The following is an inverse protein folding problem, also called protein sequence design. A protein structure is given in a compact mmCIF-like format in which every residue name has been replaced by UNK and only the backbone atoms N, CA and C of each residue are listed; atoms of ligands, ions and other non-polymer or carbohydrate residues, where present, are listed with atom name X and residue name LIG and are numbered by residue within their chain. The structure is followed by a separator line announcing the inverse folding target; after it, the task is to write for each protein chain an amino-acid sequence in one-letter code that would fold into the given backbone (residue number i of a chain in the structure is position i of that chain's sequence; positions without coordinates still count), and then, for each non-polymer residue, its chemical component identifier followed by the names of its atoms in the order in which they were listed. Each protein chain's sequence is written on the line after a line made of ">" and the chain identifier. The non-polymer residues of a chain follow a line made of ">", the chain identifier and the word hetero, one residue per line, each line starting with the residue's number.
data_IF_506878027072
#
_entry.id   IF_506878027072
#
_cell.length_a   1.000
_cell.length_b   1.000
_cell.length_c   1.000
_cell.angle_alpha   90.00
_cell.angle_beta   90.00
_cell.angle_gamma   90.00
#
_symmetry.space_group_name_H-M   'P 1'
#
loop_
_entity.id
_entity.type
_entity.pdbx_description
1 polymer ?
#
# COMPACT_ATOMS: atom_id res chain seq x y z
N UNK A 1 39.63 18.00 -9.19
CA UNK A 1 40.38 17.42 -8.49
C UNK A 1 39.72 16.64 -7.11
N UNK A 2 38.64 17.67 -6.38
CA UNK A 2 38.52 16.70 -5.18
C UNK A 2 37.50 15.66 -5.20
N UNK A 3 36.89 16.06 -6.37
CA UNK A 3 35.80 14.24 -6.08
C UNK A 3 36.67 13.13 -6.97
N UNK A 4 38.01 12.92 -7.57
CA UNK A 4 38.30 12.34 -7.83
C UNK A 4 39.26 11.52 -6.92
N UNK A 5 39.45 12.17 -5.78
CA UNK A 5 40.30 11.52 -4.38
C UNK A 5 39.36 11.14 -3.55
N UNK A 6 37.97 11.71 -3.46
CA UNK A 6 37.18 11.36 -2.34
C UNK A 6 36.01 10.19 -3.10
N UNK A 7 36.47 9.78 -4.08
CA UNK A 7 35.54 8.54 -5.16
C UNK A 7 36.68 7.26 -5.68
N UNK A 8 38.13 7.45 -4.88
CA UNK A 8 38.78 6.49 -4.98
C UNK A 8 38.22 4.79 -4.76
N UNK A 9 37.73 4.96 -3.42
CA UNK A 9 36.73 3.65 -3.17
C UNK A 9 35.84 2.96 -4.11
N UNK A 10 35.25 3.86 -4.87
CA UNK A 10 33.95 3.63 -5.29
C UNK A 10 35.01 2.59 -6.97
N UNK A 11 33.51 2.07 -7.48
CA UNK A 11 34.01 1.25 -8.52
C UNK A 11 33.72 2.20 -9.64
N UNK A 12 33.96 1.86 -10.81
CA UNK A 12 33.72 2.92 -12.33
C UNK A 12 32.63 2.94 -12.64
N UNK A 13 31.69 1.92 -12.19
CA UNK A 13 30.23 1.94 -12.15
C UNK A 13 29.69 3.07 -11.95
N UNK A 14 30.11 3.38 -10.14
CA UNK A 14 29.75 4.41 -9.08
C UNK A 14 30.13 5.09 -9.31
N UNK A 15 31.28 5.31 -10.09
CA UNK A 15 31.54 6.72 -10.07
C UNK A 15 30.77 7.31 -10.97
N UNK A 16 30.81 6.57 -12.55
CA UNK A 16 29.83 7.10 -13.69
C UNK A 16 28.41 7.64 -13.17
N UNK A 17 27.57 6.53 -12.87
CA UNK A 17 26.47 6.81 -11.43
C UNK A 17 26.58 8.41 -11.02
N UNK A 18 27.37 8.51 -9.77
CA UNK A 18 27.51 9.84 -9.47
C UNK A 18 27.77 11.41 -10.19
N UNK A 19 28.90 11.31 -11.28
CA UNK A 19 29.01 11.84 -11.75
C UNK A 19 28.00 12.28 -13.34
N UNK A 20 27.47 11.53 -13.19
CA UNK A 20 25.73 11.43 -14.49
C UNK A 20 24.81 12.24 -13.00
N UNK A 21 24.62 11.88 -11.89
CA UNK A 21 23.65 12.73 -11.55
C UNK A 21 24.32 13.70 -11.05
N UNK A 22 25.76 14.07 -10.92
CA UNK A 22 25.92 15.90 -10.25
C UNK A 22 26.60 16.45 -11.75
N UNK A 23 25.97 16.06 -12.72
CA UNK A 23 26.39 16.58 -14.21
C UNK A 23 25.30 17.55 -14.40
N UNK A 24 25.40 18.87 -14.92
CA UNK A 24 24.27 20.15 -15.15
C UNK A 24 23.45 19.94 -16.52
N UNK A 25 23.92 19.05 -17.36
CA UNK A 25 23.04 18.20 -18.62
C UNK A 25 21.67 18.16 -18.22
N UNK A 26 20.56 18.72 -18.21
CA UNK A 26 19.80 18.26 -18.04
C UNK A 26 18.57 16.92 -18.81
N UNK A 27 19.34 15.60 -18.72
CA UNK A 27 18.30 14.79 -19.15
C UNK A 27 18.67 13.78 -17.55
N UNK A 28 17.37 14.18 -17.09
CA UNK A 28 17.26 12.91 -15.78
C UNK A 28 17.49 11.36 -16.55
N UNK A 29 18.04 10.57 -17.05
CA UNK A 29 18.09 9.04 -16.88
C UNK A 29 17.09 8.84 -15.48
N UNK A 30 16.17 8.42 -14.99
CA UNK A 30 15.63 8.91 -14.08
C UNK A 30 15.86 7.47 -13.05
N UNK A 31 16.59 6.71 -13.32
CA UNK A 31 17.24 5.12 -13.08
C UNK A 31 17.67 5.15 -11.71
N UNK A 32 18.40 6.05 -11.41
CA UNK A 32 19.77 5.40 -10.65
C UNK A 32 19.73 6.84 -9.09
N UNK A 33 18.84 7.43 -9.04
CA UNK A 33 19.02 8.99 -8.42
C UNK A 33 19.19 8.63 -6.74
N UNK A 34 18.51 7.52 -6.47
CA UNK A 34 18.56 6.70 -5.63
C UNK A 34 20.12 6.60 -4.96
N UNK A 35 20.46 5.41 -5.92
CA UNK A 35 21.66 5.29 -5.50
C UNK A 35 22.37 6.38 -5.82
N UNK A 36 22.84 6.89 -6.58
CA UNK A 36 23.51 8.02 -6.72
C UNK A 36 23.75 9.15 -5.14
N UNK A 37 22.35 9.44 -4.87
CA UNK A 37 22.28 9.68 -3.25
C UNK A 37 22.76 9.14 -1.97
N UNK A 38 22.59 7.83 -2.10
CA UNK A 38 23.54 6.74 -1.54
C UNK A 38 24.93 7.04 -1.07
N UNK A 39 25.26 6.69 -2.40
CA UNK A 39 27.27 6.82 -2.81
C UNK A 39 27.41 8.45 -2.12
N UNK A 40 26.52 9.44 -2.39
CA UNK A 40 26.91 10.69 -1.73
C UNK A 40 27.04 10.55 -0.48
N UNK A 41 26.24 10.14 0.15
CA UNK A 41 26.17 10.07 1.56
C UNK A 41 27.10 9.27 2.33
N UNK A 42 27.61 8.42 1.36
CA UNK A 42 28.71 7.40 1.95
C UNK A 42 29.83 8.44 2.19
N UNK A 43 30.23 9.39 0.67
CA UNK A 43 31.75 9.75 0.40
C UNK A 43 31.53 11.31 1.44
N UNK A 44 30.58 11.78 1.87
CA UNK A 44 30.30 12.65 3.02
C UNK A 44 30.88 12.37 4.36
N UNK A 45 30.33 10.95 4.45
CA UNK A 45 30.73 10.50 5.95
C UNK A 45 32.19 10.01 5.74
N UNK A 46 32.95 9.52 4.94
CA UNK A 46 34.78 9.57 4.85
C UNK A 46 35.35 10.33 5.34
N UNK A 47 34.52 12.12 5.25
CA UNK A 47 35.36 13.27 5.43
C UNK A 47 35.41 13.64 7.11
N UNK A 48 35.74 12.40 7.70
CA UNK A 48 36.87 12.40 9.47
C UNK A 48 37.61 11.64 9.23
N UNK A 49 38.72 12.53 9.05
CA UNK A 49 39.68 11.53 10.26
C UNK A 49 41.16 11.10 9.50
N UNK A 50 41.87 12.09 8.97
CA UNK A 50 43.50 11.23 8.72
C UNK A 50 44.14 10.86 9.90
N UNK A 51 45.26 9.90 9.72
CA UNK A 51 46.53 9.18 10.15
C UNK A 51 46.18 8.12 11.07
N UNK A 52 47.04 7.01 10.41
CA UNK A 52 48.52 5.97 10.75
C UNK A 52 48.03 4.31 10.32
N UNK A 53 48.12 3.09 10.63
CA UNK A 53 47.92 2.25 10.02
C UNK A 53 48.66 0.70 11.00
N UNK A 54 47.52 0.36 12.04
CA UNK A 54 47.92 -1.14 12.17
C UNK A 54 46.40 -1.82 12.58
N UNK A 55 46.64 -3.07 12.49
CA UNK A 55 46.44 -4.26 11.75
C UNK A 55 44.88 -4.60 11.79
N UNK A 56 45.00 -5.31 10.78
CA UNK A 56 43.74 -6.24 10.75
C UNK A 56 42.66 -7.10 11.64
N UNK A 57 41.73 -5.72 11.38
CA UNK A 57 40.39 -6.64 12.09
C UNK A 57 39.34 -7.29 11.59
N UNK A 58 38.91 -8.06 11.06
CA UNK A 58 37.99 -9.45 10.67
C UNK A 58 36.96 -8.64 11.61
N UNK A 59 36.02 -7.91 10.83
CA UNK A 59 34.36 -7.87 11.34
C UNK A 59 34.15 -5.88 11.20
N UNK A 60 34.11 -5.72 10.34
CA UNK A 60 33.61 -4.21 10.34
C UNK A 60 32.25 -5.00 10.91
N UNK A 61 32.19 -4.40 11.59
CA UNK A 61 30.45 -4.24 12.44
C UNK A 61 29.85 -2.83 12.24
N UNK A 62 29.56 -3.19 11.06
CA UNK A 62 27.88 -2.16 10.35
C UNK A 62 27.24 -1.90 11.89
N UNK A 63 26.90 -1.04 12.43
CA UNK A 63 26.29 -0.49 13.46
C UNK A 63 25.02 -1.56 13.64
N UNK A 64 25.04 -2.18 14.87
CA UNK A 64 23.91 -3.43 14.59
C UNK A 64 22.81 -2.59 14.65
N UNK A 65 21.87 -2.60 13.60
CA UNK A 65 20.71 -2.04 12.75
C UNK A 65 19.75 -2.83 14.10
N UNK A 66 18.56 -2.41 14.49
CA UNK A 66 17.77 -3.15 15.43
C UNK A 66 17.08 -3.11 14.11
N UNK A 67 16.03 -4.76 14.38
CA UNK A 67 15.10 -5.00 13.67
C UNK A 67 14.09 -3.79 13.00
N UNK A 68 13.72 -3.41 14.06
CA UNK A 68 12.73 -1.96 14.11
C UNK A 68 13.35 -0.84 13.29
N UNK A 69 14.61 -0.64 12.94
CA UNK A 69 15.38 0.48 12.85
C UNK A 69 15.72 0.26 11.17
N UNK A 70 16.11 -0.98 10.54
CA UNK A 70 15.42 -1.88 9.77
C UNK A 70 14.45 -1.37 8.53
N UNK A 71 13.66 -2.35 9.63
CA UNK A 71 11.94 -1.87 8.80
C UNK A 71 11.71 -0.28 8.87
N UNK A 72 11.55 0.56 9.62
CA UNK A 72 11.58 1.95 9.71
C UNK A 72 12.69 2.58 8.49
N UNK A 73 13.42 2.12 8.29
CA UNK A 73 14.32 2.65 6.72
C UNK A 73 13.76 2.05 6.11
N UNK A 74 13.14 0.70 5.88
CA UNK A 74 12.82 -0.14 4.78
C UNK A 74 11.65 0.85 3.99
N UNK A 75 10.90 0.88 5.15
CA UNK A 75 9.19 1.93 4.83
C UNK A 75 9.31 3.20 4.42
N UNK A 76 10.49 3.91 5.04
CA UNK A 76 10.52 5.19 4.60
C UNK A 76 11.35 5.27 3.04
N UNK A 77 12.25 4.23 2.59
CA UNK A 77 12.69 4.49 1.42
C UNK A 77 11.34 3.79 0.47
N UNK A 78 10.68 2.91 1.01
CA UNK A 78 9.67 1.90 0.02
C UNK A 78 8.12 2.41 0.70
N UNK A 79 7.64 2.80 0.38
CA UNK A 79 6.06 3.04 1.76
C UNK A 79 5.18 1.74 1.14
N UNK A 80 4.81 1.55 2.01
CA UNK A 80 3.48 0.22 1.74
C UNK A 80 2.04 1.29 1.00
N UNK A 81 2.18 1.24 -0.40
CA UNK A 81 1.25 2.05 -0.92
C UNK A 81 0.11 0.69 -1.69
N UNK A 82 -0.68 0.63 -1.80
CA UNK A 82 -1.98 0.09 -2.66
C UNK A 82 -1.17 -0.26 -4.06
N UNK A 83 -0.60 0.86 -5.30
CA UNK A 83 -0.43 0.66 -5.99
C UNK A 83 1.38 0.36 -5.77
N UNK A 84 1.81 -0.04 -5.08
CA UNK A 84 3.48 0.05 -4.66
C UNK A 84 3.78 -1.08 -5.42
N UNK A 85 5.09 -0.72 -6.27
CA UNK A 85 5.78 -2.20 -5.94
C UNK A 85 6.85 -2.28 -5.30
N UNK A 86 6.99 -3.11 -4.66
CA UNK A 86 8.05 -3.37 -4.02
C UNK A 86 9.98 -3.90 -4.78
N UNK A 87 10.76 -3.35 -4.19
CA UNK A 87 12.15 -2.90 -4.91
C UNK A 87 12.78 -4.56 -5.65
N UNK A 88 13.58 -4.83 -6.26
CA UNK A 88 14.18 -5.93 -6.32
C UNK A 88 15.11 -5.98 -5.38
N UNK A 89 15.56 -7.90 -4.96
CA UNK A 89 15.94 -7.86 -3.95
C UNK A 89 17.21 -7.70 -3.83
N UNK A 90 18.02 -7.22 -4.72
CA UNK A 90 19.40 -6.27 -4.65
C UNK A 90 19.72 -5.58 -4.16
N UNK A 91 18.52 -4.25 -4.06
CA UNK A 91 18.56 -3.23 -3.30
C UNK A 91 17.67 -3.15 -2.28
N UNK A 92 17.36 -3.80 -1.90
CA UNK A 92 16.44 -4.46 -0.72
C UNK A 92 17.62 -5.07 0.38
N UNK A 93 18.48 -5.60 -0.23
CA UNK A 93 19.96 -6.44 0.51
C UNK A 93 20.57 -4.94 0.56
N UNK A 94 21.00 -3.97 -0.21
CA UNK A 94 21.78 -3.16 0.13
C UNK A 94 21.34 -1.69 0.96
N UNK A 95 20.15 -1.60 1.10
CA UNK A 95 19.85 -0.86 2.21
C UNK A 95 19.26 -1.15 3.38
N UNK A 96 18.70 -2.68 3.74
CA UNK A 96 18.99 -2.78 5.20
C UNK A 96 20.12 -4.63 5.49
N UNK A 97 20.94 -4.66 4.67
CA UNK A 97 21.74 -5.69 4.71
C UNK A 97 20.88 -7.28 4.50
N UNK A 98 21.85 -8.51 4.43
CA UNK A 98 20.81 -9.53 4.25
C UNK A 98 20.55 -10.10 5.05
N UNK A 99 20.82 -9.79 6.77
CA UNK A 99 20.23 -10.06 7.75
C UNK A 99 18.80 -9.99 7.83
N UNK A 100 18.66 -8.80 7.52
CA UNK A 100 17.16 -8.13 8.06
C UNK A 100 16.47 -7.92 6.15
N UNK A 101 16.91 -8.08 5.28
CA UNK A 101 16.06 -8.30 4.00
C UNK A 101 15.07 -8.71 4.09
N UNK A 102 14.85 -10.05 4.04
CA UNK A 102 13.70 -11.32 3.71
C UNK A 102 12.83 -10.60 4.91
N UNK A 103 12.97 -10.31 6.45
CA UNK A 103 11.88 -9.92 7.07
C UNK A 103 11.02 -8.77 7.00
N UNK A 104 12.01 -7.66 6.63
CA UNK A 104 11.76 -6.65 6.00
C UNK A 104 10.54 -6.66 5.15
N UNK A 105 11.23 -7.31 3.80
CA UNK A 105 10.09 -7.50 2.37
C UNK A 105 8.95 -8.42 3.41
N UNK A 106 8.81 -9.47 4.29
CA UNK A 106 7.86 -10.24 4.40
C UNK A 106 7.02 -9.48 5.16
N UNK A 107 7.13 -8.88 6.25
CA UNK A 107 6.25 -7.37 6.91
C UNK A 107 5.67 -6.56 5.87
N UNK A 108 6.80 -5.95 5.02
CA UNK A 108 5.94 -5.08 3.70
C UNK A 108 4.97 -5.47 3.00
N UNK A 109 4.88 -7.03 2.38
CA UNK A 109 4.61 -7.81 1.80
C UNK A 109 3.34 -8.15 2.80
N UNK A 110 2.96 -8.45 3.84
CA UNK A 110 2.71 -8.42 4.57
C UNK A 110 1.35 -7.08 4.86
N UNK A 111 1.81 -6.38 5.28
CA UNK A 111 1.12 -4.70 5.30
C UNK A 111 0.55 -4.84 4.15
N UNK A 112 1.21 -4.75 2.52
CA UNK A 112 0.49 -4.15 1.54
C UNK A 112 -0.54 -4.97 1.22
N UNK A 113 -0.59 -6.08 1.67
CA UNK A 113 -1.84 -7.45 0.95
C UNK A 113 -2.77 -6.86 2.36
N UNK A 114 -2.56 -6.68 3.56
CA UNK A 114 -3.82 -5.97 4.20
C UNK A 114 -4.14 -5.11 3.61
N UNK A 115 -3.59 -3.96 3.27
CA UNK A 115 -3.87 -2.89 2.62
C UNK A 115 -4.77 -2.77 1.50
N UNK A 116 -4.16 -3.91 0.59
CA UNK A 116 -5.08 -4.09 -0.24
C UNK A 116 -6.32 -4.82 -0.60
N UNK A 117 -6.33 -5.76 0.59
CA UNK A 117 -7.43 -6.57 1.26
C UNK A 117 -8.33 -5.22 2.00
N UNK A 118 -8.28 -4.64 2.60
CA UNK A 118 -9.51 -3.09 2.67
C UNK A 118 -9.79 -2.51 1.79
N UNK A 119 -8.97 -2.24 0.79
CA UNK A 119 -9.00 -1.34 -0.15
C UNK A 119 -10.18 -2.33 -0.99
N UNK A 120 -10.05 -3.61 -1.55
CA UNK A 120 -11.02 -4.30 -1.99
C UNK A 120 -12.36 -4.71 -1.63
N UNK A 121 -12.39 -4.65 -0.04
CA UNK A 121 -13.80 -4.71 0.79
C UNK A 121 -14.61 -3.47 0.96
N UNK A 122 -14.18 -2.44 0.22
CA UNK A 122 -15.24 -1.26 0.11
C UNK A 122 -16.47 -1.29 -1.29
N UNK A 123 -16.08 -2.47 -1.71
CA UNK A 123 -17.39 -2.48 -2.40
C UNK A 123 -18.77 -2.18 -2.16
N UNK A 124 -19.41 -1.63 -2.84
CA UNK A 124 -20.92 -1.20 -2.47
C UNK A 124 -21.65 -2.48 -1.76
N UNK A 125 -22.86 -1.71 -1.63
CA UNK A 125 -24.11 -2.27 -0.84
C UNK A 125 -24.34 -3.88 -0.58
N UNK A 126 -23.59 -4.61 -1.94
CA UNK A 126 -23.96 -6.02 -2.57
C UNK A 126 -23.18 -6.71 -2.92
N UNK A 127 -23.26 -7.77 -2.06
CA UNK A 127 -21.70 -8.42 -1.87
C UNK A 127 -21.19 -8.75 -3.73
N UNK A 128 -20.00 -8.25 -4.21
CA UNK A 128 -19.31 -8.53 -5.22
C UNK A 128 -19.49 -10.28 -5.64
N UNK A 129 -19.37 -10.58 -7.36
CA UNK A 129 -19.12 -11.53 -7.50
C UNK A 129 -17.57 -11.71 -7.49
N UNK A 130 -17.34 -13.57 -7.88
CA UNK A 130 -16.15 -13.35 -8.33
C UNK A 130 -15.25 -12.76 -9.64
N UNK A 131 -16.09 -12.80 -10.14
CA UNK A 131 -15.62 -12.23 -11.65
C UNK A 131 -15.64 -10.76 -11.51
N UNK A 132 -16.23 -9.87 -10.80
CA UNK A 132 -16.54 -8.55 -10.61
C UNK A 132 -15.06 -8.26 -9.41
N UNK A 133 -14.89 -9.34 -8.49
CA UNK A 133 -13.67 -8.76 -8.04
C UNK A 133 -12.33 -9.05 -8.92
N UNK A 134 -11.95 -9.85 -9.54
CA UNK A 134 -11.26 -10.17 -10.54
C UNK A 134 -11.16 -8.81 -11.91
N UNK A 135 -11.79 -8.61 -12.26
CA UNK A 135 -11.84 -7.94 -13.35
C UNK A 135 -11.35 -6.11 -12.38
N UNK A 136 -11.79 -5.81 -11.37
CA UNK A 136 -11.60 -5.00 -10.21
C UNK A 136 -10.24 -4.76 -9.76
N UNK A 137 -9.64 -5.81 -9.68
CA UNK A 137 -8.46 -6.27 -9.06
C UNK A 137 -7.20 -6.29 -10.67
N UNK A 138 -7.98 -6.32 -11.93
CA UNK A 138 -7.17 -6.06 -13.10
C UNK A 138 -7.03 -4.48 -13.46
N UNK A 139 -8.30 -4.00 -13.34
CA UNK A 139 -8.38 -2.36 -13.58
C UNK A 139 -7.18 -1.86 -12.75
N UNK A 140 -7.07 -2.40 -11.21
CA UNK A 140 -6.20 -1.54 -10.59
C UNK A 140 -4.32 -1.77 -10.86
N UNK A 141 -4.14 -2.85 -12.18
CA UNK A 141 -3.13 -3.34 -12.35
C UNK A 141 -2.02 -4.14 -11.57
N UNK A 142 -2.83 -5.20 -10.03
CA UNK A 142 -2.03 -5.71 -9.54
C UNK A 142 -1.54 -6.78 -10.36
N UNK A 143 -0.20 -7.38 -10.18
CA UNK A 143 0.33 -8.14 -10.71
C UNK A 143 0.86 -9.05 -9.80
N UNK A 144 1.14 -8.36 -8.52
CA UNK A 144 1.84 -9.30 -6.98
C UNK A 144 1.34 -9.13 -5.88
N UNK A 145 1.60 -10.00 -5.16
CA UNK A 145 0.55 -9.29 -3.93
C UNK A 145 -0.66 -9.34 -4.28
N UNK A 146 -1.60 -10.44 -4.49
CA UNK A 146 -2.70 -10.23 -4.90
C UNK A 146 -3.71 -10.77 -3.65
N UNK A 147 -4.38 -10.14 -3.04
CA UNK A 147 -5.46 -10.86 -2.23
C UNK A 147 -6.46 -11.70 -2.81
N UNK A 148 -6.74 -12.76 -2.24
CA UNK A 148 -7.52 -13.94 -2.62
C UNK A 148 -9.14 -13.64 -2.67
N UNK A 149 -9.73 -14.36 -4.18
CA UNK A 149 -10.76 -13.29 -3.94
C UNK A 149 -11.97 -14.02 -3.34
N UNK A 150 -11.47 -15.36 -2.66
CA UNK A 150 -12.72 -16.27 -1.93
C UNK A 150 -12.34 -15.57 -0.27
N UNK A 151 -11.23 -15.68 -0.20
CA UNK A 151 -10.90 -14.55 1.07
C UNK A 151 -11.46 -13.54 1.70
N UNK A 152 -11.64 -12.18 -0.17
CA UNK A 152 -12.22 -11.56 -0.24
C UNK A 152 -13.94 -11.54 -0.18
N UNK A 153 -14.27 -12.00 -0.54
CA UNK A 153 -15.96 -12.80 -0.41
C UNK A 153 -16.59 -13.12 0.65
N UNK A 154 -15.71 -13.97 2.18
CA UNK A 154 -15.82 -14.27 3.04
C UNK A 154 -15.80 -13.23 4.12
N UNK A 155 -14.46 -11.79 3.78
CA UNK A 155 -14.30 -10.96 4.77
C UNK A 155 -15.34 -9.62 4.16
N UNK A 156 -16.11 -9.48 2.51
CA UNK A 156 -17.34 -8.59 2.96
C UNK A 156 -17.94 -8.30 3.74
N UNK A 157 -18.10 -6.94 3.76
CA UNK A 157 -18.89 -6.30 4.79
C UNK A 157 -20.15 -5.04 3.84
N UNK A 158 -21.43 -5.48 3.95
CA UNK A 158 -21.73 -4.33 3.17
C UNK A 158 -21.37 -3.20 3.58
N UNK A 159 -21.19 -2.09 2.78
CA UNK A 159 -20.77 -0.34 3.35
C UNK A 159 -21.91 0.11 3.46
N UNK A 160 -21.98 0.76 4.66
CA UNK A 160 -23.59 1.38 5.25
C UNK A 160 -24.07 1.09 6.27
N UNK A 161 -24.46 2.33 7.28
CA UNK A 161 -25.49 1.66 8.50
C UNK A 161 -26.97 1.30 7.94
N UNK A 162 -27.27 0.39 8.72
CA UNK A 162 -28.60 0.50 8.67
C UNK A 162 -29.79 1.81 8.85
N UNK A 163 -28.82 3.02 9.84
CA UNK A 163 -29.39 4.16 9.96
C UNK A 163 -29.57 4.93 8.69
N UNK A 164 -29.01 4.91 8.02
CA UNK A 164 -28.27 5.28 6.50
C UNK A 164 -29.27 4.98 5.61
N UNK A 165 -29.80 3.71 5.88
CA UNK A 165 -31.52 3.30 4.98
C UNK A 165 -32.22 4.47 5.05
N UNK A 166 -32.81 4.56 6.23
CA UNK A 166 -33.88 5.68 6.60
C UNK A 166 -33.77 7.01 5.50
N UNK A 167 -32.19 7.32 5.35
CA UNK A 167 -32.44 9.17 4.38
C UNK A 167 -31.92 7.93 3.01
N UNK A 168 -31.71 6.83 2.60
CA UNK A 168 -31.44 6.40 0.92
C UNK A 168 -32.76 6.75 0.59
N UNK A 169 -32.53 7.83 -0.83
CA UNK A 169 -33.75 8.51 -1.69
C UNK A 169 -34.38 7.30 -2.38
N UNK A 170 -34.27 6.05 -2.21
CA UNK A 170 -34.84 5.23 -3.43
C UNK A 170 -35.90 4.86 -1.94
N UNK A 171 -35.96 4.67 -0.51
CA UNK A 171 -36.17 4.14 0.15
C UNK A 171 -37.56 5.17 0.83
N UNK A 172 -36.90 6.54 0.93
CA UNK A 172 -37.86 7.71 0.58
C UNK A 172 -39.27 7.59 -0.32
N UNK A 173 -38.59 7.55 -1.53
CA UNK A 173 -39.42 7.63 -2.16
C UNK A 173 -40.16 6.44 -2.79
N UNK A 174 -39.88 5.07 -1.84
CA UNK A 174 -41.03 4.24 -2.21
C UNK A 174 -41.86 4.49 -0.89
N UNK A 175 -41.45 5.22 0.51
CA UNK A 175 -42.46 5.57 1.15
C UNK A 175 -43.47 6.33 0.89
N UNK A 176 -42.53 7.49 -0.20
CA UNK A 176 -43.70 8.84 -0.42
C UNK A 176 -44.61 8.22 -1.64
N UNK A 177 -44.38 7.04 -2.93
CA UNK A 177 -44.87 6.61 -3.87
C UNK A 177 -45.48 5.13 -3.41
N UNK A 178 -45.73 4.57 -1.93
CA UNK A 178 -46.30 3.56 -1.72
C UNK A 178 -47.55 3.64 -1.78
N UNK A 179 -48.17 3.39 -2.98
CA UNK A 179 -49.85 3.00 -3.30
C UNK A 179 -49.88 1.71 -2.54
N UNK A 180 -50.16 1.46 -1.55
CA UNK A 180 -50.50 -0.06 -0.64
C UNK A 180 -51.83 -0.82 -1.87
N UNK A 181 -51.48 -1.27 -2.97
CA UNK A 181 -52.65 -1.63 -3.73
C UNK A 181 -53.11 -2.85 -3.14
N UNK A 182 -54.58 -3.10 -2.60
CA UNK A 182 -54.80 -4.24 -1.81
C UNK A 182 -55.41 -3.86 -0.06
N UNK A 183 -54.91 -2.57 0.30
CA UNK A 183 -55.03 -2.47 1.48
C UNK A 183 -55.85 -1.09 1.28
N UNK A 184 -57.44 -0.85 2.25
CA UNK A 184 -58.01 -0.09 2.56
C UNK A 184 -58.23 0.47 4.31
N UNK A 185 -58.54 1.78 4.04
CA UNK A 185 -58.87 2.28 5.79
C UNK A 185 -60.63 2.05 5.76
N UNK A 186 -60.79 1.39 6.93
CA UNK A 186 -62.24 1.10 7.28
C UNK A 186 -62.37 1.11 8.65
N UNK A 187 -63.75 1.57 9.48
CA UNK A 187 -64.02 2.09 10.41
C UNK A 187 -64.43 0.50 10.91
N UNK A 188 -63.65 0.07 12.21
CA UNK A 188 -64.44 -1.27 12.85
C UNK A 188 -64.57 -1.00 14.30
N UNK A 189 -66.01 -1.31 14.35
CA UNK A 189 -66.13 -1.40 15.37
C UNK A 189 -65.87 -1.76 16.78
N UNK A 190 -65.93 -0.68 18.04
CA UNK A 190 -65.28 -0.50 18.88
C UNK A 190 -63.87 -0.99 19.32
N UNK A 191 -63.28 -0.03 17.51
CA UNK A 191 -61.59 -0.53 17.55
C UNK A 191 -61.19 0.80 16.81
N UNK A 192 -62.17 1.44 16.19
CA UNK A 192 -61.62 2.57 15.58
C UNK A 192 -61.22 2.26 14.08
N UNK A 193 -60.89 3.05 13.32
CA UNK A 193 -60.21 3.18 12.23
C UNK A 193 -58.91 2.33 11.80
N UNK A 194 -59.36 1.10 11.00
CA UNK A 194 -58.49 0.14 10.78
C UNK A 194 -57.76 -0.61 9.19
N UNK A 195 -57.11 -1.38 9.10
CA UNK A 195 -56.66 -1.90 7.69
C UNK A 195 -57.35 -2.71 7.27
N UNK A 196 -57.74 -2.81 6.23
CA UNK A 196 -58.40 -3.98 5.33
C UNK A 196 -58.03 -4.39 4.13
N UNK A 197 -57.16 -5.87 4.17
CA UNK A 197 -56.92 -6.15 2.77
C UNK A 197 -58.49 -6.19 1.54
N UNK A 198 -58.09 -6.10 0.34
CA UNK A 198 -59.31 -5.99 -0.76
C UNK A 198 -58.29 -7.04 -1.31
N UNK A 199 -57.23 -7.78 -1.44
CA UNK A 199 -57.21 -8.99 -2.45
C UNK A 199 -56.56 -10.15 -1.18
N UNK A 200 -56.15 -11.53 -1.80
CA UNK A 200 -55.07 -12.73 -1.11
C UNK A 200 -53.63 -12.13 -1.23
N UNK A 201 -52.83 -12.23 -0.07
CA UNK A 201 -51.43 -11.79 0.18
C UNK A 201 -50.76 -13.28 0.18
#
# INVERSE_FOLDING_TARGET
>A
QAFETATRHLSHMDRSVVADYLSPSTSTKSGNVIRARMLLSLIAGESSGSGEPAPRTSGAECPQMDERAAYDLFIKSFPVAINGRCPGKLVRTELVGIAYERLCYDHWRSDQKTLRMKHVIHFGRRLPTEHRVHAWMEKEGWTSNCPDVQQILRQWRPSGSVDTAVDCSVIKKLLQYQRWMGLIIVEIEGKGRGVKTTRKF
#
